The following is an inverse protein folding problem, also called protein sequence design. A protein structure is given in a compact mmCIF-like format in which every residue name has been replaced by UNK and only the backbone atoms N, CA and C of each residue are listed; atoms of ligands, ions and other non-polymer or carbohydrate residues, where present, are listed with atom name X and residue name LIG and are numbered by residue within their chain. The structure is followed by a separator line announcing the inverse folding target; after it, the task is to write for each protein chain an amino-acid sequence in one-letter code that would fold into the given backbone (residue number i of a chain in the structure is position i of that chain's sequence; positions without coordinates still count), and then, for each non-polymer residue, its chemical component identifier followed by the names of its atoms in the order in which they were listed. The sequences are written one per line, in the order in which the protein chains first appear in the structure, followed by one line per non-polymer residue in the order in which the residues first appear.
data_IF_555505699464
#
_entry.id   IF_555505699464
#
_cell.length_a   1.000
_cell.length_b   1.000
_cell.length_c   1.000
_cell.angle_alpha   90.00
_cell.angle_beta   90.00
_cell.angle_gamma   90.00
#
_symmetry.space_group_name_H-M   'P 1'
#
loop_
_entity.id
_entity.type
_entity.pdbx_description
1 polymer ?
#
# COMPACT_ATOMS: atom_id res chain seq x y z
N UNK A 1 -22.02 19.58 7.03
CA UNK A 1 -22.36 18.88 7.89
C UNK A 1 -22.61 17.47 8.20
N UNK A 2 -22.85 16.63 6.42
CA UNK A 2 -22.78 15.35 6.65
C UNK A 2 -21.06 14.42 6.56
N UNK A 3 -19.73 15.25 6.23
CA UNK A 3 -18.54 14.94 5.65
C UNK A 3 -18.18 14.16 6.73
N UNK A 4 -18.45 14.76 8.26
CA UNK A 4 -18.09 14.13 9.44
C UNK A 4 -18.70 12.91 10.00
N UNK A 5 -19.83 12.38 9.59
CA UNK A 5 -20.71 11.70 9.56
C UNK A 5 -20.29 10.47 9.19
N UNK A 6 -19.66 10.64 8.23
CA UNK A 6 -19.26 9.21 7.29
C UNK A 6 -17.92 8.47 8.25
N UNK A 7 -17.46 9.26 8.42
CA UNK A 7 -16.05 9.68 9.18
C UNK A 7 -16.38 8.64 10.62
N UNK A 8 -17.23 9.47 11.16
CA UNK A 8 -17.79 9.02 12.81
C UNK A 8 -18.53 7.46 12.74
N UNK A 9 -19.18 7.28 11.80
CA UNK A 9 -19.89 5.95 11.56
C UNK A 9 -19.00 5.05 11.17
N UNK A 10 -17.70 5.14 11.04
CA UNK A 10 -16.98 3.89 10.33
C UNK A 10 -16.03 4.04 11.65
N UNK A 11 -15.67 5.02 12.38
CA UNK A 11 -14.87 4.85 13.58
C UNK A 11 -15.72 4.40 14.90
N UNK A 12 -17.20 4.54 14.85
CA UNK A 12 -17.90 3.73 15.69
C UNK A 12 -18.70 2.26 15.44
N UNK A 13 -18.28 1.91 14.38
CA UNK A 13 -17.56 0.37 13.76
C UNK A 13 -16.45 -0.17 14.58
N UNK A 14 -15.34 0.56 14.17
CA UNK A 14 -14.11 0.44 14.60
C UNK A 14 -14.38 -0.12 16.11
N UNK A 15 -14.81 0.62 16.98
CA UNK A 15 -14.61 0.73 18.51
C UNK A 15 -15.02 0.26 18.82
N UNK A 16 -16.52 -0.68 17.92
CA UNK A 16 -17.64 -1.45 18.60
C UNK A 16 -17.04 -2.69 18.65
N UNK A 17 -16.45 -3.42 17.24
CA UNK A 17 -15.35 -4.02 16.61
C UNK A 17 -14.79 -4.35 18.00
N UNK A 18 -13.87 -3.41 18.24
CA UNK A 18 -12.67 -3.76 19.52
C UNK A 18 -13.35 -3.96 20.89
N UNK A 19 -14.33 -3.02 21.19
CA UNK A 19 -14.84 -3.76 22.18
C UNK A 19 -15.05 -5.02 22.74
N UNK A 20 -15.48 -5.54 21.40
CA UNK A 20 -16.22 -6.79 21.54
C UNK A 20 -15.14 -7.79 21.66
N UNK A 21 -13.45 -7.44 21.41
CA UNK A 21 -12.27 -8.31 21.37
C UNK A 21 -11.38 -7.44 22.23
N UNK A 22 -11.66 -7.40 23.25
CA UNK A 22 -10.66 -6.12 25.00
C UNK A 22 -9.02 -7.07 24.58
N UNK A 23 -9.06 -8.36 24.07
CA UNK A 23 -7.57 -8.93 24.12
C UNK A 23 -6.82 -9.13 23.00
N UNK A 24 -7.04 -8.17 21.88
CA UNK A 24 -6.99 -8.44 20.67
C UNK A 24 -5.70 -6.74 20.33
N UNK A 25 -4.83 -6.82 20.05
CA UNK A 25 -3.56 -5.96 19.54
C UNK A 25 -4.82 -5.20 18.61
N UNK A 26 -4.44 -3.43 18.41
CA UNK A 26 -5.05 -3.03 17.54
C UNK A 26 -4.49 -3.59 16.33
N UNK A 27 -3.19 -4.00 16.29
CA UNK A 27 -2.94 -4.06 14.85
C UNK A 27 -3.50 -5.43 14.25
N UNK A 28 -3.80 -5.98 14.86
CA UNK A 28 -4.68 -7.53 15.09
C UNK A 28 -6.30 -7.22 14.86
N UNK A 29 -6.41 -6.58 15.07
CA UNK A 29 -7.57 -5.49 15.05
C UNK A 29 -7.92 -4.84 13.58
N UNK A 30 -6.83 -4.50 12.95
CA UNK A 30 -7.05 -3.74 11.70
C UNK A 30 -6.65 -4.70 10.80
N UNK A 31 -6.32 -6.34 11.22
CA UNK A 31 -6.10 -7.33 10.13
C UNK A 31 -7.25 -8.15 10.23
N UNK A 32 -8.39 -8.35 10.97
CA UNK A 32 -9.69 -8.89 11.03
C UNK A 32 -10.55 -7.70 10.36
N UNK A 33 -10.55 -6.66 10.31
CA UNK A 33 -11.05 -5.42 9.69
C UNK A 33 -11.09 -5.83 8.61
N UNK A 34 -10.29 -6.40 7.67
CA UNK A 34 -10.07 -6.60 5.96
C UNK A 34 -11.19 -7.11 5.97
N UNK A 35 -11.75 -8.24 6.96
CA UNK A 35 -13.27 -9.00 6.44
C UNK A 35 -13.97 -8.08 5.62
N UNK A 36 -14.01 -7.02 6.57
CA UNK A 36 -15.16 -6.17 6.16
C UNK A 36 -15.22 -4.78 5.31
N UNK A 37 -14.05 -5.36 4.53
CA UNK A 37 -13.79 -4.19 3.15
C UNK A 37 -14.16 -5.15 1.91
N UNK A 38 -13.56 -5.38 0.83
CA UNK A 38 -14.39 -5.66 -0.44
C UNK A 38 -13.13 -7.10 -0.68
N UNK A 39 -14.00 -8.07 -1.23
CA UNK A 39 -13.40 -9.52 -1.48
C UNK A 39 -12.67 -9.54 -2.00
N UNK A 40 -12.37 -9.10 -3.24
CA UNK A 40 -11.58 -8.84 -3.88
C UNK A 40 -9.84 -8.32 -3.72
N UNK A 41 -10.42 -7.67 -1.85
CA UNK A 41 -9.00 -6.97 -1.72
C UNK A 41 -8.38 -8.32 -0.59
N UNK A 42 -8.61 -9.06 -0.52
CA UNK A 42 -7.48 -10.65 -0.05
C UNK A 42 -7.62 -11.02 -1.13
N UNK A 43 -5.84 -11.57 -1.28
CA UNK A 43 -5.19 -11.51 -2.44
C UNK A 43 -4.78 -13.20 -2.00
N UNK A 44 -4.17 -14.01 -2.86
CA UNK A 44 -3.04 -14.91 -2.10
C UNK A 44 -2.01 -14.31 -1.95
N UNK A 45 -1.68 -13.49 -2.63
CA UNK A 45 -0.14 -13.03 -2.06
C UNK A 45 -0.41 -12.57 -0.46
N UNK A 46 -1.77 -11.82 -0.31
CA UNK A 46 -1.87 -11.48 0.98
C UNK A 46 -1.68 -12.45 1.96
N UNK A 47 -2.44 -13.35 1.72
CA UNK A 47 -2.66 -14.60 2.59
C UNK A 47 -1.12 -15.18 3.06
N UNK A 48 -0.39 -15.08 2.22
CA UNK A 48 1.29 -15.66 2.38
C UNK A 48 1.86 -14.77 2.71
N UNK A 49 1.90 -13.19 3.13
CA UNK A 49 2.56 -12.87 3.79
C UNK A 49 1.83 -12.10 4.71
N UNK A 50 0.49 -12.39 5.30
CA UNK A 50 -0.61 -12.20 6.68
C UNK A 50 -0.46 -13.41 7.74
N UNK A 51 -0.42 -14.65 6.79
CA UNK A 51 -0.30 -16.11 7.23
C UNK A 51 -1.78 -16.43 7.06
N UNK A 52 -2.78 -15.90 6.30
CA UNK A 52 -3.97 -16.09 6.26
C UNK A 52 -5.10 -14.78 5.85
N UNK A 53 -5.83 -15.26 4.85
CA UNK A 53 -7.10 -14.26 4.56
C UNK A 53 -8.28 -14.65 5.57
N UNK A 54 -8.36 -13.28 5.96
CA UNK A 54 -10.02 -13.37 6.55
C UNK A 54 -10.81 -14.07 5.91
N UNK A 55 -11.99 -14.56 6.09
CA UNK A 55 -12.88 -14.71 5.27
C UNK A 55 -13.74 -13.20 5.19
N UNK A 56 -14.22 -12.78 3.84
CA UNK A 56 -14.91 -11.79 3.93
C UNK A 56 -16.55 -11.99 4.91
N UNK A 57 -17.04 -11.24 5.69
CA UNK A 57 -17.96 -11.12 6.57
C UNK A 57 -18.81 -10.16 5.80
N UNK A 58 -18.90 -9.14 5.41
CA UNK A 58 -20.03 -7.76 5.10
C UNK A 58 -19.10 -6.82 4.57
N UNK A 59 -19.70 -6.02 3.95
CA UNK A 59 -19.41 -4.65 3.13
C UNK A 59 -19.68 -3.18 3.78
N UNK A 60 -19.87 -3.58 5.31
CA UNK A 60 -19.72 -2.47 6.67
C UNK A 60 -18.66 -1.15 6.27
N UNK A 61 -17.48 -1.57 5.81
CA UNK A 61 -16.25 -0.39 5.26
C UNK A 61 -16.45 -0.25 4.20
N UNK A 62 -17.02 -0.57 3.24
CA UNK A 62 -16.81 -0.52 1.18
C UNK A 62 -18.02 0.70 1.33
N UNK A 63 -17.75 1.12 0.24
CA UNK A 63 -19.04 2.44 -0.59
C UNK A 63 -18.71 3.51 0.14
N UNK A 64 -17.84 3.04 1.10
CA UNK A 64 -17.83 4.84 2.25
C UNK A 64 -16.19 5.81 1.49
N UNK A 65 -16.72 7.11 0.83
CA UNK A 65 -15.95 8.07 1.20
C UNK A 65 -15.90 8.82 2.15
N UNK A 66 -15.22 8.73 2.54
CA UNK A 66 -14.34 9.82 3.94
C UNK A 66 -13.03 10.77 3.88
N UNK A 67 -13.72 11.59 4.63
CA UNK A 67 -12.48 13.16 4.52
C UNK A 67 -11.53 12.20 5.79
N UNK A 68 -10.21 12.14 5.41
CA UNK A 68 -9.35 12.52 6.35
C UNK A 68 -8.14 13.38 6.12
N UNK A 69 -7.60 13.97 7.31
CA UNK A 69 -6.58 14.91 6.69
C UNK A 69 -7.00 16.39 5.57
N UNK A 70 -8.06 16.59 5.42
CA UNK A 70 -8.45 17.46 4.43
C UNK A 70 -8.85 16.76 3.01
N UNK A 71 -8.18 15.27 3.06
CA UNK A 71 -8.25 14.25 1.71
C UNK A 71 -9.58 13.63 1.64
N UNK A 72 -10.50 13.50 0.29
CA UNK A 72 -11.24 12.34 0.32
C UNK A 72 -10.87 11.26 0.14
N UNK A 73 -10.97 10.00 0.85
CA UNK A 73 -10.53 8.70 0.58
C UNK A 73 -11.85 7.54 0.20
N UNK A 74 -11.08 6.49 -0.04
CA UNK A 74 -12.02 5.42 -0.09
C UNK A 74 -11.80 4.41 1.27
N UNK A 75 -12.45 4.16 2.19
CA UNK A 75 -12.55 3.94 3.30
C UNK A 75 -12.12 2.69 3.44
N UNK A 76 -12.67 1.59 2.47
CA UNK A 76 -12.26 0.16 2.03
C UNK A 76 -11.30 0.09 1.86
N UNK A 77 -10.17 0.84 0.97
CA UNK A 77 -9.17 0.74 0.65
C UNK A 77 -8.38 1.30 1.49
N UNK A 78 -8.13 2.13 1.92
CA UNK A 78 -7.41 2.76 3.53
C UNK A 78 -7.19 1.41 4.73
N UNK A 79 -8.83 0.96 4.86
CA UNK A 79 -8.46 0.03 5.80
C UNK A 79 -7.76 -1.60 5.06
N UNK A 80 -7.41 -1.74 3.93
CA UNK A 80 -6.95 -3.18 3.29
C UNK A 80 -5.38 -2.41 3.25
N UNK A 81 -4.99 -1.21 3.04
CA UNK A 81 -3.85 -1.06 2.63
C UNK A 81 -3.22 -0.53 4.55
N UNK A 82 -3.71 -0.34 5.32
CA UNK A 82 -4.09 -0.22 6.67
C UNK A 82 -3.34 -1.67 6.99
N UNK A 83 -3.76 -2.84 6.85
CA UNK A 83 -3.99 -4.20 6.99
C UNK A 83 -2.95 -4.19 6.65
N UNK A 84 -2.39 -4.19 5.42
CA UNK A 84 -1.38 -4.53 4.62
C UNK A 84 -0.28 -3.73 5.39
N UNK A 85 -0.23 -2.72 6.54
CA UNK A 85 1.16 -2.55 6.80
C UNK A 85 0.96 -3.92 8.44
N UNK A 86 0.11 -4.65 8.58
CA UNK A 86 0.07 -5.73 10.20
C UNK A 86 0.82 -6.49 9.41
N UNK A 87 1.99 -7.08 9.58
CA UNK A 87 2.24 -8.20 8.32
C UNK A 87 2.66 -9.01 10.02
N UNK A 88 3.16 -10.53 9.61
CA UNK A 88 3.48 -11.79 10.73
C UNK A 88 2.28 -12.19 11.75
N UNK A 89 1.76 -12.94 10.92
CA UNK A 89 0.51 -13.40 11.50
C UNK A 89 0.74 -14.71 11.97
N UNK A 90 1.36 -15.38 11.75
CA UNK A 90 2.00 -16.48 12.23
C UNK A 90 3.63 -16.94 11.52
N UNK A 91 4.38 -18.07 11.76
CA UNK A 91 5.62 -18.42 11.44
C UNK A 91 5.71 -18.63 9.48
N UNK A 92 4.89 -18.97 9.41
CA UNK A 92 5.02 -18.90 7.62
C UNK A 92 4.73 -17.61 7.15
N UNK A 93 4.29 -16.52 7.46
CA UNK A 93 4.22 -15.49 7.34
C UNK A 93 5.71 -14.90 7.36
N UNK A 94 6.29 -14.91 8.49
CA UNK A 94 7.60 -14.62 8.49
C UNK A 94 8.53 -15.62 8.12
N UNK A 95 8.30 -16.51 7.77
CA UNK A 95 9.52 -17.44 6.88
C UNK A 95 9.31 -16.51 5.03
N UNK A 96 7.75 -16.29 4.99
CA UNK A 96 7.32 -15.44 3.38
C UNK A 96 8.41 -14.33 3.25
N UNK A 97 8.00 -13.28 4.45
CA UNK A 97 8.52 -11.93 4.62
C UNK A 97 9.80 -11.96 4.60
N UNK A 98 10.99 -13.04 5.43
CA UNK A 98 12.21 -13.39 5.11
C UNK A 98 12.93 -13.86 4.06
N UNK A 99 11.68 -14.67 2.98
CA UNK A 99 11.81 -15.08 1.45
C UNK A 99 12.11 -13.94 0.71
N UNK A 100 11.16 -12.81 1.05
CA UNK A 100 10.82 -11.62 -0.16
C UNK A 100 12.35 -10.83 0.73
N UNK A 101 12.67 -10.45 1.23
CA UNK A 101 13.73 -9.77 1.97
C UNK A 101 14.92 -9.79 1.06
N UNK A 102 15.31 -11.72 1.31
CA UNK A 102 16.36 -12.20 0.82
C UNK A 102 16.42 -11.90 -1.05
N UNK A 103 15.19 -12.44 -1.96
CA UNK A 103 15.08 -12.08 -3.11
C UNK A 103 14.75 -10.61 -3.16
N UNK A 104 14.45 -9.64 -2.45
CA UNK A 104 14.70 -8.35 -2.83
C UNK A 104 16.18 -7.99 -3.11
N UNK A 105 16.87 -8.67 -1.95
CA UNK A 105 18.44 -7.64 -1.64
C UNK A 105 18.39 -8.51 -2.97
N UNK A 106 18.91 -9.83 -3.18
CA UNK A 106 19.39 -9.81 -4.51
C UNK A 106 19.06 -9.86 -6.00
N UNK A 107 17.92 -8.87 -6.07
CA UNK A 107 17.39 -8.78 -7.39
C UNK A 107 17.32 -6.94 -7.33
N UNK A 108 17.65 -6.31 -6.55
CA UNK A 108 17.40 -4.77 -6.38
C UNK A 108 18.79 -4.40 -5.92
N UNK A 109 19.84 -4.87 -4.82
CA UNK A 109 20.54 -4.34 -4.14
C UNK A 109 20.09 -4.50 -2.83
N UNK A 110 18.67 -4.48 -2.30
CA UNK A 110 17.60 -3.74 -1.53
C UNK A 110 17.30 -4.71 -0.87
N UNK A 111 16.76 -4.87 0.56
CA UNK A 111 15.96 -5.87 1.60
C UNK A 111 14.71 -4.95 1.58
N UNK A 112 13.29 -5.23 0.95
CA UNK A 112 11.99 -4.93 0.98
C UNK A 112 10.88 -6.35 1.74
N UNK A 113 10.91 -5.83 2.89
CA UNK A 113 9.54 -6.47 3.03
C UNK A 113 8.04 -6.58 2.81
N UNK A 114 7.02 -7.15 2.92
CA UNK A 114 5.73 -7.42 2.87
C UNK A 114 5.05 -5.99 2.63
N UNK A 115 4.86 -5.16 3.44
CA UNK A 115 4.32 -3.68 3.92
C UNK A 115 4.67 -3.11 2.51
N UNK A 116 6.02 -3.35 2.17
CA UNK A 116 6.36 -2.65 0.84
C UNK A 116 6.07 -2.88 -0.25
N UNK A 117 5.40 -4.01 -0.61
CA UNK A 117 4.84 -4.30 -1.66
C UNK A 117 3.25 -4.06 -1.85
N UNK A 118 2.37 -4.29 -0.71
CA UNK A 118 1.37 -4.47 -0.78
C UNK A 118 0.21 -3.41 -0.72
N UNK A 119 0.24 -2.27 -0.31
CA UNK A 119 -0.28 -0.52 -0.73
C UNK A 119 0.32 -0.24 -1.88
N UNK A 120 0.58 1.23 -1.62
CA UNK A 120 0.68 2.24 -3.07
C UNK A 120 2.16 1.75 -4.31
N UNK A 121 3.05 0.62 -3.75
CA UNK A 121 3.42 0.07 -4.76
C UNK A 121 2.56 -0.75 -5.24
N UNK A 122 2.01 -1.76 -4.37
CA UNK A 122 1.12 -2.86 -5.23
C UNK A 122 0.44 -2.14 -6.35
N UNK A 123 -0.60 -0.33 -5.69
CA UNK A 123 -1.47 -0.24 -6.88
C UNK A 123 -0.69 0.84 -7.70
N UNK A 124 0.65 0.95 -7.59
CA UNK A 124 1.73 1.18 -8.79
C UNK A 124 1.84 0.45 -9.77
N UNK A 125 2.86 -0.51 -9.32
CA UNK A 125 2.49 -2.06 -10.02
C UNK A 125 1.71 -3.24 -10.72
N UNK A 126 0.46 -3.28 -10.06
CA UNK A 126 -0.44 -3.33 -10.88
C UNK A 126 -0.93 -3.48 -11.90
N UNK A 127 -1.07 -2.12 -12.49
CA UNK A 127 -1.53 -1.36 -13.61
C UNK A 127 -0.25 -1.99 -14.70
N UNK A 128 1.25 -2.35 -14.71
CA UNK A 128 2.65 -2.65 -15.36
C UNK A 128 1.96 -4.50 -15.68
N UNK A 129 1.26 -4.72 -14.34
CA UNK A 129 1.00 -6.10 -14.34
C UNK A 129 -0.31 -6.59 -15.63
N UNK A 130 -1.29 -6.08 -15.51
CA UNK A 130 -2.28 -5.43 -16.29
C UNK A 130 -1.72 -5.76 -17.59
N UNK A 131 -0.91 -4.22 -18.06
CA UNK A 131 -0.63 -4.15 -18.90
C UNK A 131 0.61 -5.54 -19.86
N UNK A 132 1.29 -5.74 -19.08
CA UNK A 132 1.94 -6.94 -19.87
C UNK A 132 1.09 -8.09 -19.83
N UNK A 133 0.08 -8.58 -19.18
CA UNK A 133 -1.12 -9.71 -19.33
C UNK A 133 -1.77 -9.49 -20.93
N UNK A 134 -2.24 -8.05 -20.71
CA UNK A 134 -2.86 -7.66 -22.10
C UNK A 134 -2.98 -7.35 -22.81
N UNK A 135 -1.39 -6.49 -23.11
CA UNK A 135 -0.70 -6.19 -24.23
C UNK A 135 0.47 -6.85 -24.70
N UNK A 136 0.59 -7.82 -23.76
CA UNK A 136 2.04 -8.71 -24.02
C UNK A 136 3.69 -8.11 -24.78
N UNK A 137 3.91 -9.24 -25.48
CA UNK A 137 5.18 -8.48 -25.94
C UNK A 137 5.40 -7.62 -26.86
N UNK A 138 4.26 -6.96 -27.29
CA UNK A 138 4.22 -5.88 -28.46
C UNK A 138 5.25 -4.70 -28.02
N UNK A 139 5.06 -4.03 -28.90
CA UNK A 139 5.87 -2.66 -28.62
C UNK A 139 5.50 -1.93 -27.62
N UNK A 140 5.91 -1.27 -26.98
CA UNK A 140 5.59 -0.31 -25.79
C UNK A 140 4.66 0.31 -26.14
N UNK A 141 3.54 0.82 -25.55
CA UNK A 141 2.78 1.42 -25.65
C UNK A 141 2.54 2.56 -24.31
N UNK A 142 3.07 3.93 -24.47
CA UNK A 142 3.20 4.42 -22.78
C UNK A 142 1.79 4.96 -22.64
N UNK A 143 0.76 5.23 -23.81
CA UNK A 143 -0.87 5.88 -23.73
C UNK A 143 -1.85 4.53 -22.79
N UNK A 144 -1.34 3.61 -23.59
CA UNK A 144 -2.14 2.17 -22.65
C UNK A 144 -1.99 1.81 -21.55
N UNK A 145 -0.56 2.08 -20.52
CA UNK A 145 -0.10 2.22 -19.27
C UNK A 145 -0.69 3.30 -18.92
N UNK A 146 -0.56 4.24 -18.98
CA UNK A 146 -0.94 5.79 -18.44
C UNK A 146 -2.40 5.53 -18.38
N UNK A 147 -3.28 4.87 -19.39
CA UNK A 147 -4.76 4.68 -18.84
C UNK A 147 -4.86 3.85 -18.03
N UNK A 148 -3.92 2.79 -17.80
CA UNK A 148 -4.35 1.50 -16.66
C UNK A 148 -3.74 1.93 -15.59
N UNK A 149 -3.16 3.30 -15.37
CA UNK A 149 -2.22 4.11 -13.94
C UNK A 149 -3.44 4.74 -13.46
N UNK A 150 -3.69 5.57 -14.43
CA UNK A 150 -4.63 6.26 -14.21
C UNK A 150 -6.30 6.04 -13.58
N UNK A 151 -6.62 4.62 -13.86
CA UNK A 151 -8.04 3.55 -13.67
C UNK A 151 -7.56 2.73 -12.21
N UNK A 152 -6.39 2.63 -12.31
CA UNK A 152 -5.96 1.75 -10.61
C UNK A 152 -5.10 2.04 -9.83
N UNK A 153 -4.25 3.40 -9.88
CA UNK A 153 -3.87 4.15 -9.55
C UNK A 153 -3.96 5.67 -9.19
N UNK A 154 -5.27 5.79 -8.46
CA UNK A 154 -5.59 7.08 -8.66
C UNK A 154 -5.30 8.01 -7.59
N UNK A 155 -5.61 9.19 -7.52
CA UNK A 155 -4.83 10.22 -6.11
C UNK A 155 -5.71 9.92 -5.07
N UNK A 156 -6.63 8.93 -5.40
CA UNK A 156 -7.43 8.27 -3.61
C UNK A 156 -7.21 7.39 -3.32
N UNK A 157 -6.41 6.50 -4.17
CA UNK A 157 -6.30 5.20 -3.73
C UNK A 157 -4.45 5.70 -2.99
N UNK A 158 -3.94 6.37 -3.59
CA UNK A 158 -2.39 6.81 -2.78
C UNK A 158 -3.15 7.46 -1.66
N UNK A 159 -3.87 8.71 -1.77
CA UNK A 159 -4.06 9.75 -0.53
C UNK A 159 -4.47 8.15 0.66
N UNK A 160 -5.29 7.26 0.49
CA UNK A 160 -5.65 6.16 1.27
C UNK A 160 -4.29 5.24 1.42
N UNK A 161 -3.62 5.07 0.79
CA UNK A 161 -2.34 4.40 1.29
C UNK A 161 -1.70 5.30 1.97
N UNK A 162 -1.14 6.26 2.29
CA UNK A 162 -0.31 7.47 2.32
C UNK A 162 -1.24 7.31 3.91
N UNK A 163 -2.60 7.91 4.04
CA UNK A 163 -2.93 7.77 5.54
C UNK A 163 -2.94 6.71 6.24
N UNK A 164 -2.79 5.11 5.17
CA UNK A 164 -2.60 4.02 5.86
C UNK A 164 -1.30 3.79 6.59
N UNK A 165 -0.40 4.30 5.42
CA UNK A 165 0.66 4.06 6.28
C UNK A 165 1.25 5.16 7.37
N UNK A 166 0.75 6.25 7.31
CA UNK A 166 0.77 7.00 8.64
C UNK A 166 0.04 6.70 9.67
N UNK A 167 -1.16 5.88 9.77
CA UNK A 167 -1.47 5.09 10.80
C UNK A 167 -1.25 3.70 11.40
N UNK A 168 -0.38 3.34 10.55
CA UNK A 168 0.84 2.02 10.77
C UNK A 168 1.82 2.02 11.62
N UNK A 169 1.71 3.46 11.13
CA UNK A 169 3.46 3.46 12.16
C UNK A 169 2.87 4.26 13.32
N UNK A 170 1.82 4.99 13.60
CA UNK A 170 1.50 4.86 14.82
C UNK A 170 1.24 3.93 15.89
N UNK A 171 0.45 3.11 15.49
CA UNK A 171 0.21 1.77 15.95
C UNK A 171 1.49 0.94 16.10
N UNK A 172 2.60 1.18 15.52
CA UNK A 172 3.97 0.27 15.82
C UNK A 172 4.33 1.32 16.60
N UNK A 173 4.74 2.45 16.75
CA UNK A 173 5.01 3.29 17.86
C UNK A 173 4.26 3.21 19.36
N UNK A 174 3.31 2.93 19.01
CA UNK A 174 2.21 2.72 20.20
C UNK A 174 1.38 1.90 20.20
N UNK A 175 1.73 0.42 20.88
CA UNK A 175 1.16 -0.63 20.26
C UNK A 175 -0.35 -0.61 20.82
N UNK A 176 -0.35 -0.44 22.13
CA UNK A 176 -1.60 0.12 23.12
C UNK A 176 -2.92 1.49 22.72
N UNK A 177 -2.11 1.82 21.70
CA UNK A 177 -3.15 3.07 21.40
C UNK A 177 -4.57 2.21 21.00
N UNK A 178 -5.65 2.61 20.84
CA UNK A 178 -6.90 2.07 20.11
C UNK A 178 -6.71 2.60 18.33
N UNK A 179 -7.12 1.72 17.42
CA UNK A 179 -7.12 2.04 16.35
C UNK A 179 -7.55 3.31 15.77
N UNK A 180 -8.99 3.30 16.68
CA UNK A 180 -9.49 4.97 16.23
C UNK A 180 -8.95 6.45 16.62
N UNK A 181 -8.02 6.34 18.04
CA UNK A 181 -7.28 6.86 18.14
C UNK A 181 -6.23 7.33 17.20
N UNK A 182 -5.69 6.09 16.80
CA UNK A 182 -4.14 6.59 15.65
C UNK A 182 -5.37 7.34 14.69
N UNK A 183 -5.90 6.72 13.61
CA UNK A 183 -6.59 7.55 12.61
C UNK A 183 -7.38 8.95 12.82
N UNK A 184 -7.48 9.26 14.04
CA UNK A 184 -7.63 10.48 14.44
C UNK A 184 -6.67 11.40 14.56
N UNK A 185 -5.43 10.59 15.00
CA UNK A 185 -4.61 11.38 15.02
C UNK A 185 -3.74 11.84 14.01
N UNK A 186 -3.77 10.72 12.58
CA UNK A 186 -3.57 11.12 11.46
C UNK A 186 -4.38 12.09 10.62
N UNK A 187 -5.60 11.92 11.14
CA UNK A 187 -6.45 12.98 10.74
C UNK A 187 -6.12 14.30 10.92
N UNK A 188 -5.54 14.44 12.19
CA UNK A 188 -5.15 15.85 12.76
C UNK A 188 -3.93 16.84 12.00
N UNK A 189 -2.94 15.55 11.49
CA UNK A 189 -2.21 16.51 10.27
C UNK A 189 -2.06 16.82 8.95
N UNK A 190 -1.79 17.85 8.74
CA UNK A 190 -1.92 18.25 7.27
C UNK A 190 -1.45 17.23 6.21
N UNK A 191 -2.36 16.94 5.38
CA UNK A 191 -1.47 16.01 4.09
C UNK A 191 -0.70 15.90 3.78
N UNK A 192 0.03 17.13 3.80
CA UNK A 192 1.56 17.36 3.38
C UNK A 192 2.46 16.56 4.38
N UNK A 193 2.32 17.24 5.32
CA UNK A 193 2.93 16.40 5.96
C UNK A 193 3.03 14.97 6.44
N UNK A 194 2.25 14.53 5.83
CA UNK A 194 1.40 12.69 6.23
C UNK A 194 2.85 11.82 4.73
N UNK A 195 2.66 12.72 3.57
CA UNK A 195 3.39 12.43 2.57
C UNK A 195 5.03 12.86 2.56
N UNK A 196 5.40 14.14 3.14
CA UNK A 196 6.68 13.96 3.74
C UNK A 196 7.02 12.85 4.56
N UNK A 197 6.46 12.63 5.50
CA UNK A 197 6.74 11.01 6.38
C UNK A 197 6.65 10.14 5.59
N UNK A 198 6.12 9.77 4.48
CA UNK A 198 5.88 8.91 3.73
C UNK A 198 7.27 8.86 3.14
N UNK A 199 7.42 9.68 2.32
CA UNK A 199 9.07 9.89 1.29
C UNK A 199 9.48 9.70 2.16
N UNK A 200 10.52 10.25 3.30
CA UNK A 200 11.39 10.16 3.93
C UNK A 200 11.34 8.45 4.82
N UNK A 201 10.52 8.21 5.24
CA UNK A 201 10.67 6.93 5.77
C UNK A 201 10.83 5.57 4.73
N UNK A 202 10.23 5.94 3.58
CA UNK A 202 10.23 4.93 2.91
C UNK A 202 11.18 4.73 1.78
N UNK A 203 11.65 6.15 1.28
CA UNK A 203 12.56 6.41 0.62
C UNK A 203 13.84 7.19 0.60
N UNK A 204 14.00 7.51 1.95
CA UNK A 204 14.55 8.56 2.40
C UNK A 204 14.94 9.94 1.89
N UNK A 205 13.55 10.38 1.59
CA UNK A 205 13.79 11.86 0.70
C UNK A 205 14.07 12.64 2.27
N UNK A 206 14.74 14.21 1.17
CA UNK A 206 15.17 14.83 1.97
C UNK A 206 14.85 16.16 1.94
N UNK A 207 14.13 16.94 2.37
CA UNK A 207 13.30 18.17 1.95
C UNK A 207 14.18 19.59 2.37
N UNK A 208 14.11 20.60 1.73
CA UNK A 208 14.41 22.05 2.48
C UNK A 208 13.11 22.58 1.76
N UNK A 209 12.26 23.09 3.09
CA UNK A 209 10.66 23.84 3.07
C UNK A 209 10.39 22.34 1.72
N UNK A 210 9.39 22.87 1.50
CA UNK A 210 8.75 22.00 0.33
C UNK A 210 9.41 21.30 -0.44
N UNK A 211 10.54 21.35 -1.00
CA UNK A 211 11.37 21.06 -2.11
C UNK A 211 11.81 19.94 -1.70
N UNK A 212 11.93 18.51 -2.29
CA UNK A 212 12.60 17.44 -2.42
C UNK A 212 13.91 17.68 -2.89
N UNK A 213 15.03 17.42 -2.46
CA UNK A 213 16.64 17.89 -2.83
C UNK A 213 17.36 16.78 -3.38
N UNK A 214 16.83 15.01 -2.92
CA UNK A 214 17.35 14.13 -3.75
C UNK A 214 16.37 13.77 -4.41
N UNK A 215 15.52 13.84 -5.55
CA UNK A 215 14.85 13.40 -5.94
C UNK A 215 15.19 12.20 -7.00
N UNK A 216 16.02 11.93 -7.72
CA UNK A 216 17.00 10.95 -8.02
C UNK A 216 16.48 9.64 -7.30
N UNK A 217 17.35 9.89 -6.19
CA UNK A 217 17.67 8.45 -5.56
C UNK A 217 16.10 8.09 -4.88
N UNK A 218 15.12 9.26 -4.49
CA UNK A 218 13.59 8.88 -4.58
C UNK A 218 13.09 7.73 -5.84
N UNK A 219 13.41 8.73 -6.87
CA UNK A 219 12.69 7.71 -7.94
C UNK A 219 13.44 6.32 -8.12
N UNK A 220 14.57 6.75 -8.26
CA UNK A 220 15.49 5.45 -7.93
C UNK A 220 15.18 4.24 -7.39
N UNK A 221 14.64 4.53 -5.88
CA UNK A 221 13.89 3.24 -5.15
C UNK A 221 12.57 2.99 -5.33
N UNK A 222 12.17 4.41 -5.88
CA UNK A 222 10.68 4.33 -6.61
C UNK A 222 10.76 2.60 -7.33
N UNK A 223 11.63 3.07 -8.16
CA UNK A 223 11.40 1.63 -10.04
C UNK A 223 12.15 0.74 -8.71
N UNK A 224 13.22 0.79 -8.03
CA UNK A 224 13.54 -1.01 -7.47
C UNK A 224 12.59 -1.45 -6.80
N UNK A 225 11.46 -0.82 -6.01
CA UNK A 225 10.61 -1.33 -5.42
C UNK A 225 9.29 -2.05 -6.11
N UNK A 226 9.49 -1.09 -7.43
CA UNK A 226 8.63 -1.52 -8.33
C UNK A 226 8.69 -2.71 -9.14
N UNK A 227 10.20 -2.69 -9.38
CA UNK A 227 10.62 -3.81 -10.25
C UNK A 227 10.45 -4.60 -9.22
N UNK A 228 11.17 -4.91 -7.75
CA UNK A 228 10.60 -6.09 -6.93
C UNK A 228 9.48 -6.43 -7.15
N UNK A 229 8.51 -5.59 -6.48
CA UNK A 229 7.09 -5.99 -6.59
C UNK A 229 6.60 -6.98 -8.04
N UNK A 230 6.80 -6.65 -8.81
CA UNK A 230 6.36 -7.28 -9.98
C UNK A 230 7.01 -8.93 -10.58
N UNK A 231 8.73 -8.38 -9.97
CA UNK A 231 9.33 -9.84 -10.24
C UNK A 231 9.06 -10.96 -8.96
N UNK A 232 9.35 -10.33 -8.04
CA UNK A 232 8.90 -11.33 -6.48
C UNK A 232 7.67 -11.91 -6.18
N UNK A 233 6.30 -11.15 -6.26
CA UNK A 233 5.00 -11.55 -6.24
C UNK A 233 4.68 -12.71 -7.32
N UNK A 234 5.35 -12.01 -8.76
CA UNK A 234 5.01 -13.56 -8.96
C UNK A 234 5.78 -15.40 -9.23
N UNK A 235 7.27 -14.73 -8.77
CA UNK A 235 8.07 -15.64 -8.35
C UNK A 235 7.33 -17.02 -7.38
N UNK A 236 7.12 -15.77 -6.07
CA UNK A 236 6.51 -16.51 -5.12
C UNK A 236 4.95 -16.91 -5.43
N UNK A 237 4.18 -16.33 -6.10
CA UNK A 237 2.85 -17.05 -6.43
C UNK A 237 2.87 -18.37 -7.04
N UNK A 238 4.08 -18.27 -7.77
CA UNK A 238 3.87 -19.36 -8.91
C UNK A 238 5.21 -20.69 -8.59
N UNK A 239 5.83 -20.54 -7.61
CA UNK A 239 6.81 -21.29 -7.07
C UNK A 239 7.81 -21.32 -8.32
N UNK A 240 8.39 -20.11 -9.03
CA UNK A 240 8.49 -20.27 -10.53
C UNK A 240 9.99 -19.28 -10.20
N UNK A 241 10.92 -19.42 -9.23
CA UNK A 241 11.62 -18.39 -8.81
C UNK A 241 13.03 -18.04 -10.22
N UNK A 242 12.53 -16.66 -10.35
CA UNK A 242 13.67 -16.30 -11.37
C UNK A 242 13.31 -16.70 -12.98
N UNK A 243 11.99 -16.37 -13.38
CA UNK A 243 11.30 -16.77 -14.47
C UNK A 243 11.85 -15.87 -15.51
N UNK A 244 13.23 -15.84 -16.48
CA UNK A 244 13.74 -15.00 -17.13
C UNK A 244 12.96 -14.40 -17.82
N UNK A 245 11.67 -15.31 -18.57
CA UNK A 245 11.25 -15.03 -19.76
C UNK A 245 10.27 -14.09 -19.29
N UNK A 246 9.73 -14.32 -18.13
CA UNK A 246 9.00 -12.84 -17.52
C UNK A 246 9.80 -11.92 -17.01
N UNK A 247 10.77 -11.89 -16.63
CA UNK A 247 12.10 -10.82 -15.94
C UNK A 247 12.31 -9.99 -17.16
N UNK A 248 12.09 -10.77 -18.32
CA UNK A 248 12.41 -10.01 -19.44
C UNK A 248 11.39 -9.07 -20.41
N UNK A 249 10.27 -8.96 -20.14
CA UNK A 249 8.95 -8.24 -20.52
C UNK A 249 8.92 -7.90 -19.28
N UNK A 250 9.09 -7.38 -17.81
CA UNK A 250 9.97 -6.62 -17.25
C UNK A 250 10.45 -4.88 -17.98
N UNK A 251 10.29 -4.29 -18.89
CA UNK A 251 11.14 -3.30 -19.72
C UNK A 251 11.17 -2.49 -18.64
N UNK A 252 12.27 -1.78 -18.32
CA UNK A 252 12.83 -0.28 -17.29
C UNK A 252 11.95 0.63 -17.91
N UNK A 253 11.03 0.81 -18.77
CA UNK A 253 10.64 1.80 -19.62
C UNK A 253 8.77 2.02 -18.95
N UNK A 254 8.43 0.61 -18.56
CA UNK A 254 7.26 0.54 -17.97
C UNK A 254 7.46 0.95 -16.18
N UNK A 255 8.16 0.34 -15.59
CA UNK A 255 8.66 0.84 -14.26
C UNK A 255 9.15 2.29 -13.97
N UNK A 256 9.58 2.82 -14.89
CA UNK A 256 10.15 4.06 -14.85
C UNK A 256 8.71 4.63 -15.21
N UNK A 257 7.60 4.72 -16.07
CA UNK A 257 6.44 5.46 -16.58
C UNK A 257 5.30 5.54 -15.08
N UNK A 258 5.73 3.71 -14.24
CA UNK A 258 4.85 3.84 -13.15
C UNK A 258 5.33 4.37 -11.78
N UNK A 259 6.84 4.86 -11.85
CA UNK A 259 7.72 5.69 -10.79
C UNK A 259 7.01 6.62 -10.86
N UNK A 260 7.10 7.51 -12.16
CA UNK A 260 7.63 9.10 -12.84
C UNK A 260 5.66 9.43 -12.32
N UNK A 261 4.53 8.39 -12.42
CA UNK A 261 2.92 8.87 -12.33
C UNK A 261 2.99 8.63 -10.73
N UNK A 262 3.57 8.41 -10.06
CA UNK A 262 3.61 8.27 -8.64
C UNK A 262 4.16 9.39 -7.77
N UNK A 263 5.47 9.52 -8.15
CA UNK A 263 6.36 10.85 -7.90
C UNK A 263 5.72 12.02 -8.36
N UNK A 264 4.96 12.25 -9.55
CA UNK A 264 4.44 13.01 -9.59
C UNK A 264 3.19 13.60 -8.80
N UNK A 265 2.44 12.73 -8.78
CA UNK A 265 1.42 12.81 -7.65
C UNK A 265 1.95 12.65 -6.59
N UNK A 266 2.91 12.31 -5.41
CA UNK A 266 3.67 12.79 -4.19
C UNK A 266 4.38 14.20 -4.45
N UNK A 267 4.50 15.02 -5.38
CA UNK A 267 4.97 16.25 -5.81
C UNK A 267 4.09 17.44 -5.80
N UNK A 268 3.40 17.04 -6.42
CA UNK A 268 1.53 17.73 -6.07
C UNK A 268 1.22 17.52 -4.63
N UNK A 269 1.18 17.01 -3.62
CA UNK A 269 0.66 16.37 -2.75
C UNK A 269 1.49 16.81 -1.26
N UNK A 270 2.61 17.54 -1.50
CA UNK A 270 3.75 18.09 -1.06
C UNK A 270 3.76 19.38 -0.82
N UNK A 271 3.04 20.18 -1.93
CA UNK A 271 3.05 21.82 -2.05
C UNK A 271 2.29 22.27 -1.41
#
# INVERSE_FOLDING_TARGET
MSENLALAKMLQFIESYQQQRPHLASIEVVRSLRAYTRPGYASKFWELVAGGNPEFVSGELDNQTVQLAGREIDFAHFMAALSDQAWGGNVFSTLSDGALWLTSKLVTGHGYDSREYTAAIGDTAQPVEIYLDKVGTGRYDAAALQDLLGKFASDQDYDSDILAFVVGRILYQQPQQPLTAAILQADALEFADSVRRYLTQMFGAQFDGSRLQNRASVRQRLCDRIRAYLLIKRDLLRADLLNQTYWRRVRPQLVEQAADHFLQYLQRAVQ
#
